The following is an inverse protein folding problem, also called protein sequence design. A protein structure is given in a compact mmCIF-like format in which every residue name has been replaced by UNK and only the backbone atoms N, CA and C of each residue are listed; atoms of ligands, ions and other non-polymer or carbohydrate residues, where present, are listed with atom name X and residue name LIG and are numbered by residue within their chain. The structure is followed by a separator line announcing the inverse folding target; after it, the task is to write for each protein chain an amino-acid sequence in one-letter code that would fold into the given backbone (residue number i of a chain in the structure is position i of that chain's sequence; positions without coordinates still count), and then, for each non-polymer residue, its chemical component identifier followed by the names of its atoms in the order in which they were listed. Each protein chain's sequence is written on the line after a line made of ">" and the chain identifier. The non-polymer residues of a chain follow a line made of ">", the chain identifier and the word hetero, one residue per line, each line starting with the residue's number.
data_IF_040935287478
#
_entry.id   IF_040935287478
#
_cell.length_a   1.000
_cell.length_b   1.000
_cell.length_c   1.000
_cell.angle_alpha   90.00
_cell.angle_beta   90.00
_cell.angle_gamma   90.00
#
_symmetry.space_group_name_H-M   'P 1'
#
loop_
_entity.id
_entity.type
_entity.pdbx_description
1 polymer ?
#
# COMPACT_ATOMS: atom_id res chain seq x y z
N UNK A 1 31.58 -9.74 -9.42
CA UNK A 1 30.00 -10.36 -9.07
C UNK A 1 29.79 -9.23 -7.51
N UNK A 2 29.01 -8.64 -8.03
CA UNK A 2 28.27 -7.16 -7.10
C UNK A 2 27.47 -8.32 -6.24
N UNK A 3 27.32 -7.77 -4.86
CA UNK A 3 26.66 -8.15 -4.10
C UNK A 3 25.02 -7.69 -4.07
N UNK A 4 24.54 -8.76 -4.45
CA UNK A 4 22.84 -7.94 -4.00
C UNK A 4 22.33 -8.11 -3.05
N UNK A 5 23.10 -6.61 -2.34
CA UNK A 5 22.06 -6.31 -1.24
C UNK A 5 20.31 -6.60 -1.33
N UNK A 6 19.91 -7.65 -1.09
CA UNK A 6 18.70 -8.28 -0.45
C UNK A 6 18.08 -7.33 0.07
N UNK A 7 17.53 -5.82 0.25
CA UNK A 7 16.98 -5.21 0.35
C UNK A 7 15.64 -5.36 0.50
N UNK A 8 15.20 -6.01 1.71
CA UNK A 8 13.54 -7.17 1.67
C UNK A 8 12.84 -5.28 2.44
N UNK A 9 11.83 -5.05 1.37
CA UNK A 9 11.64 -4.34 2.21
C UNK A 9 10.31 -4.74 2.62
N UNK A 10 9.47 -3.86 3.70
CA UNK A 10 8.50 -4.48 4.60
C UNK A 10 7.83 -3.41 4.81
N UNK A 11 6.38 -3.62 4.61
CA UNK A 11 4.69 -2.43 4.44
C UNK A 11 4.78 -2.92 6.01
N UNK A 12 4.76 -1.42 6.77
CA UNK A 12 4.25 -1.27 7.81
C UNK A 12 2.76 -0.54 7.95
N UNK A 13 1.69 -0.86 8.81
CA UNK A 13 0.77 0.01 8.88
C UNK A 13 0.57 -0.20 10.52
N UNK A 14 0.41 0.97 11.23
CA UNK A 14 0.16 1.00 12.47
C UNK A 14 -1.17 2.11 12.45
N UNK A 15 -2.27 1.17 13.42
CA UNK A 15 -3.44 1.51 13.80
C UNK A 15 -3.21 1.54 15.42
N UNK A 16 -3.80 3.14 15.54
CA UNK A 16 -4.22 3.66 17.26
C UNK A 16 -5.19 2.90 17.09
N UNK A 17 -5.64 1.97 18.73
CA UNK A 17 -6.52 1.47 19.07
C UNK A 17 -7.37 2.04 19.17
N UNK A 18 -8.84 1.96 18.92
CA UNK A 18 -9.79 3.05 20.15
C UNK A 18 -11.07 1.84 20.23
N UNK A 19 -11.81 1.98 21.14
CA UNK A 19 -12.76 1.06 21.80
C UNK A 19 -14.06 0.63 21.02
N UNK A 20 -13.95 1.89 19.70
CA UNK A 20 -15.20 1.55 18.59
C UNK A 20 -14.24 0.81 17.36
N UNK A 21 -13.14 1.13 17.45
CA UNK A 21 -12.73 0.63 15.78
C UNK A 21 -11.79 -0.88 15.96
N UNK A 22 -12.26 -1.27 15.04
CA UNK A 22 -12.03 -2.87 14.88
C UNK A 22 -11.49 -3.17 13.37
N UNK A 23 -9.54 -3.20 13.64
CA UNK A 23 -9.03 -3.30 12.49
C UNK A 23 -8.85 -4.57 11.70
N UNK A 24 -8.86 -5.16 10.91
CA UNK A 24 -8.68 -6.83 10.67
C UNK A 24 -7.79 -6.45 9.24
N UNK A 25 -7.09 -7.43 8.61
CA UNK A 25 -6.22 -7.70 7.19
C UNK A 25 -7.26 -8.06 6.50
N UNK A 26 -6.96 -7.24 5.19
CA UNK A 26 -8.40 -7.67 4.18
C UNK A 26 -7.56 -8.22 3.00
N UNK A 27 -8.31 -9.25 2.13
CA UNK A 27 -7.86 -9.11 0.57
C UNK A 27 -7.84 -7.89 0.10
N UNK A 28 -6.97 -7.74 -0.70
CA UNK A 28 -6.65 -6.58 -1.88
C UNK A 28 -6.11 -7.19 -2.84
N UNK A 29 -7.23 -7.67 -3.86
CA UNK A 29 -6.44 -8.74 -5.03
C UNK A 29 -5.62 -10.15 -4.45
N UNK A 30 -4.83 -10.43 -5.80
CA UNK A 30 -3.98 -11.34 -5.47
C UNK A 30 -2.67 -11.20 -4.57
N UNK A 31 -2.33 -12.45 -3.58
CA UNK A 31 -1.11 -12.27 -2.66
C UNK A 31 -0.21 -11.34 -3.38
N UNK A 32 0.10 -9.83 -2.88
CA UNK A 32 1.44 -8.96 -2.73
C UNK A 32 2.21 -8.89 -1.96
N UNK A 33 3.43 -8.76 -1.84
CA UNK A 33 4.07 -8.35 -1.19
C UNK A 33 4.08 -6.80 -0.48
N UNK A 34 4.09 -6.28 -1.46
CA UNK A 34 3.72 -4.84 -2.07
C UNK A 34 2.89 -3.74 -1.61
N UNK A 35 1.18 -4.67 -1.06
CA UNK A 35 0.42 -4.20 -0.81
C UNK A 35 0.02 -5.16 0.48
N UNK A 36 -0.46 -3.73 1.32
CA UNK A 36 -1.21 -4.20 2.44
C UNK A 36 -2.56 -3.64 2.96
N UNK A 37 -3.77 -4.27 2.44
CA UNK A 37 -5.16 -3.89 3.15
C UNK A 37 -5.25 -4.50 4.38
N UNK A 38 -6.33 -3.09 5.12
CA UNK A 38 -6.53 -3.50 6.15
C UNK A 38 -7.94 -3.04 6.27
N UNK A 39 -9.13 -4.15 6.28
CA UNK A 39 -10.65 -3.18 6.60
C UNK A 39 -10.61 -2.64 8.51
N UNK A 40 -11.11 -1.31 8.11
CA UNK A 40 -11.10 -0.23 9.16
C UNK A 40 -13.07 -0.45 9.45
N UNK A 41 -13.48 -1.12 10.76
CA UNK A 41 -14.50 -1.17 11.35
C UNK A 41 -14.72 -0.16 12.13
N UNK A 42 -16.20 0.60 12.04
CA UNK A 42 -16.16 1.36 13.25
C UNK A 42 -18.00 0.58 12.95
N UNK A 43 -18.55 0.98 14.56
CA UNK A 43 -20.31 0.79 14.16
C UNK A 43 -21.26 1.66 13.32
N UNK A 44 -20.70 2.62 13.03
CA UNK A 44 -21.44 3.29 11.65
C UNK A 44 -20.95 3.09 10.17
N UNK A 45 -19.66 2.99 10.27
CA UNK A 45 -18.75 2.91 9.10
C UNK A 45 -18.09 2.12 8.97
N UNK A 46 -17.77 1.37 7.32
CA UNK A 46 -16.34 0.67 7.39
C UNK A 46 -15.62 1.63 6.63
N UNK A 47 -14.17 0.85 6.09
CA UNK A 47 -13.15 2.05 5.22
C UNK A 47 -12.39 1.01 4.86
N UNK A 48 -11.55 1.48 3.46
CA UNK A 48 -10.54 0.31 3.59
C UNK A 48 -9.22 1.24 3.60
N UNK A 49 -8.16 0.95 4.26
CA UNK A 49 -6.74 1.75 3.63
C UNK A 49 -6.02 0.81 3.12
N UNK A 50 -5.18 1.06 2.09
CA UNK A 50 -4.54 0.13 1.51
C UNK A 50 -2.76 0.70 1.33
N UNK A 51 -2.20 -0.11 1.96
CA UNK A 51 -0.40 0.72 1.91
C UNK A 51 0.15 0.16 0.71
N UNK A 52 1.01 0.92 0.43
CA UNK A 52 1.61 0.23 -0.92
C UNK A 52 2.84 1.09 -0.90
N UNK A 53 3.72 -0.46 -1.48
CA UNK A 53 4.84 0.38 -1.65
C UNK A 53 5.38 -0.38 -3.14
N UNK A 54 5.60 1.06 -4.07
CA UNK A 54 6.25 0.04 -5.59
C UNK A 54 7.71 0.64 -5.58
N UNK A 55 8.21 -0.63 -6.20
CA UNK A 55 9.93 -0.71 -6.21
C UNK A 55 10.26 0.84 -7.71
N UNK A 56 11.14 1.33 -6.88
CA UNK A 56 11.62 2.02 -8.07
C UNK A 56 11.95 2.05 -9.17
N UNK A 57 12.52 2.93 -10.30
CA UNK A 57 13.35 2.15 -11.63
C UNK A 57 14.62 2.15 -10.73
N UNK A 58 15.23 1.03 -11.72
CA UNK A 58 16.22 -0.06 -11.35
C UNK A 58 16.23 -1.07 -10.75
N UNK A 59 15.65 -1.19 -9.61
CA UNK A 59 15.14 -2.47 -8.13
C UNK A 59 14.52 -3.61 -8.62
N UNK A 60 15.07 -4.96 -7.91
CA UNK A 60 14.53 -5.80 -8.76
C UNK A 60 13.11 -5.85 -7.95
N UNK A 61 12.08 -5.87 -8.89
CA UNK A 61 10.33 -6.15 -9.18
C UNK A 61 10.09 -4.31 -9.40
N UNK A 62 10.83 -3.88 -10.17
CA UNK A 62 10.60 -2.42 -10.23
C UNK A 62 9.18 -2.42 -11.01
N UNK A 63 7.84 -1.38 -9.96
CA UNK A 63 6.50 -1.40 -10.91
C UNK A 63 5.70 -2.13 -10.62
N UNK A 64 6.35 -3.43 -9.55
CA UNK A 64 5.21 -4.52 -9.43
C UNK A 64 3.91 -4.29 -8.49
N UNK A 65 4.39 -3.34 -7.58
CA UNK A 65 3.35 -3.06 -6.59
C UNK A 65 2.01 -1.77 -7.07
N UNK A 66 2.44 -0.85 -7.91
CA UNK A 66 1.63 -0.13 -9.06
C UNK A 66 1.20 -1.13 -9.93
N UNK A 67 1.48 -2.41 -10.55
CA UNK A 67 0.73 -3.23 -11.45
C UNK A 67 -0.22 -3.89 -10.88
N UNK A 68 0.15 -4.47 -9.67
CA UNK A 68 -0.72 -5.04 -8.64
C UNK A 68 -1.80 -4.22 -8.76
N UNK A 69 -1.74 -2.60 -8.12
CA UNK A 69 -2.43 -1.87 -7.52
C UNK A 69 -4.12 -1.76 -8.52
N UNK A 70 -2.76 -1.68 -10.22
CA UNK A 70 -3.86 -1.16 -11.37
C UNK A 70 -4.89 -2.68 -11.38
N UNK A 71 -4.73 -3.85 -11.47
CA UNK A 71 -5.75 -4.90 -11.83
C UNK A 71 -6.95 -4.93 -10.69
N UNK A 72 -6.71 -3.99 -9.83
CA UNK A 72 -7.86 -4.18 -8.49
C UNK A 72 -9.14 -3.08 -9.02
N UNK A 73 -9.93 -3.58 -9.03
CA UNK A 73 -11.19 -2.65 -9.25
C UNK A 73 -11.08 -1.61 -7.94
N UNK A 74 -11.70 -0.73 -8.71
CA UNK A 74 -12.08 0.65 -7.12
C UNK A 74 -12.89 -0.08 -6.26
N UNK A 75 -12.44 -0.11 -5.09
CA UNK A 75 -13.57 -0.30 -3.44
C UNK A 75 -14.66 0.22 -3.99
N UNK A 76 -15.90 -0.45 -3.67
CA UNK A 76 -17.30 0.55 -3.38
C UNK A 76 -17.73 0.73 -1.84
N UNK A 77 -16.69 0.79 -1.09
CA UNK A 77 -16.13 1.50 0.71
C UNK A 77 -15.39 2.49 0.34
N UNK A 78 -15.46 3.81 1.14
CA UNK A 78 -14.36 4.89 1.06
C UNK A 78 -13.31 3.97 1.41
N UNK A 79 -12.16 4.21 0.39
CA UNK A 79 -10.76 3.83 0.54
C UNK A 79 -9.78 5.17 0.40
N UNK A 80 -8.76 4.08 1.27
CA UNK A 80 -7.28 5.31 1.34
C UNK A 80 -6.16 4.30 0.81
N UNK A 81 -6.13 5.08 -0.53
CA UNK A 81 -4.94 4.43 -0.89
C UNK A 81 -4.02 5.30 -0.58
N UNK A 82 -2.37 4.53 -0.23
CA UNK A 82 -1.34 5.61 0.33
C UNK A 82 -0.16 4.83 0.57
N UNK A 83 1.47 5.25 0.54
CA UNK A 83 2.57 4.72 0.79
C UNK A 83 3.51 5.24 0.13
N UNK A 84 4.49 4.38 -0.29
CA UNK A 84 5.48 5.20 -1.55
C UNK A 84 5.27 4.39 -2.59
N UNK A 85 4.99 5.26 -3.73
CA UNK A 85 4.71 5.32 -4.76
C UNK A 85 6.09 5.21 -5.53
N UNK A 86 7.19 5.75 -5.06
CA UNK A 86 8.70 5.79 -6.06
C UNK A 86 8.43 6.71 -7.24
N UNK A 87 6.91 7.15 -7.42
CA UNK A 87 6.96 8.43 -8.60
C UNK A 87 6.57 9.70 -8.26
N UNK A 88 6.87 10.02 -9.64
CA UNK A 88 7.56 11.85 -9.72
C UNK A 88 5.90 12.12 -9.92
N UNK A 89 5.37 13.44 -9.44
CA UNK A 89 4.46 14.00 -9.82
C UNK A 89 4.49 15.30 -9.86
N UNK A 90 4.35 16.20 -11.04
CA UNK A 90 4.34 17.62 -10.65
C UNK A 90 3.61 18.74 -10.10
N UNK A 91 2.91 18.38 -9.23
CA UNK A 91 1.87 18.91 -8.18
C UNK A 91 2.91 18.41 -6.90
N UNK A 92 2.75 17.24 -6.88
CA UNK A 92 3.69 17.06 -5.44
C UNK A 92 5.18 16.70 -5.15
N UNK A 93 5.99 16.80 -6.13
CA UNK A 93 7.37 17.03 -6.50
C UNK A 93 7.89 18.51 -5.52
N UNK A 94 8.39 18.04 -4.15
CA UNK A 94 8.71 18.84 -3.42
C UNK A 94 10.10 19.26 -4.44
N UNK A 95 10.30 20.49 -4.76
CA UNK A 95 11.57 21.30 -5.43
C UNK A 95 12.77 21.17 -4.98
N UNK A 96 13.38 20.43 -4.04
CA UNK A 96 14.46 19.81 -3.40
C UNK A 96 15.83 19.30 -4.25
#
# INVERSE_FOLDING_TARGET
>A
MLSECLCSVTLLTYIQKHPHLKAELAPFGPPSRDILAVQINTPQKTAFLVNIYNAPCGAVDEGQGLESLMTETTPSLPCLVAGDFNLQHPIWQSSA
#
